data_IF_480631396630
#
_entry.id   IF_480631396630
#
_cell.length_a   1.000
_cell.length_b   1.000
_cell.length_c   1.000
_cell.angle_alpha   90.00
_cell.angle_beta   90.00
_cell.angle_gamma   90.00
#
_symmetry.space_group_name_H-M   'P 1'
#
loop_
_entity.id
_entity.type
_entity.pdbx_description
1 polymer ?
#
# COMPACT_ATOMS: atom_id res chain seq x y z
N UNK A 1 -5.55 0.13 6.69
CA UNK A 1 -5.08 0.95 6.36
C UNK A 1 -4.28 0.98 4.81
N UNK A 2 -2.79 0.44 5.30
CA UNK A 2 -1.68 0.16 4.83
C UNK A 2 -1.49 -1.44 3.84
N UNK A 3 -2.63 -1.82 3.87
CA UNK A 3 -2.34 -3.41 3.40
C UNK A 3 -1.01 -4.55 4.04
N UNK A 4 -1.13 -3.77 5.26
CA UNK A 4 0.62 -4.19 5.68
C UNK A 4 -1.31 -5.48 6.90
N UNK A 5 -0.11 -7.07 7.15
CA UNK A 5 -0.95 -7.57 8.16
C UNK A 5 0.03 -7.72 9.33
N UNK A 6 -0.97 -8.02 10.57
CA UNK A 6 -0.39 -7.36 11.98
C UNK A 6 1.00 -8.12 12.44
N UNK A 7 1.51 -8.79 11.31
CA UNK A 7 3.07 -9.50 11.78
C UNK A 7 3.99 -8.28 11.08
N UNK A 8 3.65 -7.74 9.86
CA UNK A 8 4.58 -7.00 8.57
C UNK A 8 4.22 -5.03 9.26
N UNK A 9 3.41 -4.96 10.03
CA UNK A 9 3.23 -3.82 10.99
C UNK A 9 4.08 -3.62 12.20
N UNK A 10 4.01 -5.18 13.08
CA UNK A 10 5.23 -5.06 13.65
C UNK A 10 6.46 -5.18 13.62
N UNK A 11 6.53 -6.01 12.39
CA UNK A 11 8.31 -6.03 12.48
C UNK A 11 9.03 -4.73 11.62
N UNK A 12 8.12 -3.93 11.08
CA UNK A 12 8.29 -2.95 10.15
C UNK A 12 8.29 -1.48 11.71
N UNK A 13 7.71 -1.68 12.42
CA UNK A 13 8.08 -0.86 13.66
C UNK A 13 9.24 -1.20 14.34
N UNK A 14 9.84 -2.46 14.88
CA UNK A 14 10.55 -3.47 15.71
C UNK A 14 11.84 -2.37 14.33
N UNK A 15 12.10 -2.81 13.34
CA UNK A 15 12.96 -2.37 12.58
C UNK A 15 12.88 -1.05 12.40
N UNK A 16 12.57 -0.01 12.15
CA UNK A 16 12.15 1.55 12.50
C UNK A 16 12.74 2.03 14.03
N UNK A 17 12.66 1.23 15.54
CA UNK A 17 12.92 1.52 16.32
C UNK A 17 14.05 1.36 16.64
N UNK A 18 14.38 0.04 16.49
CA UNK A 18 15.97 -0.61 16.16
C UNK A 18 16.68 -0.68 15.40
N UNK A 19 18.11 0.24 16.28
CA UNK A 19 19.24 1.28 15.58
C UNK A 19 20.30 0.46 14.80
N UNK A 20 19.77 -0.64 14.73
CA UNK A 20 20.83 -1.70 14.33
C UNK A 20 20.28 -2.62 13.60
N UNK A 21 20.80 -3.89 12.36
CA UNK A 21 20.21 -4.88 11.50
C UNK A 21 20.31 -6.11 12.79
N UNK A 22 18.96 -6.67 12.77
CA UNK A 22 18.43 -7.80 13.08
C UNK A 22 18.14 -8.96 12.59
N UNK A 23 18.67 -9.41 12.72
CA UNK A 23 18.56 -11.10 12.21
C UNK A 23 17.21 -11.96 12.44
N UNK A 24 16.60 -12.65 10.94
CA UNK A 24 15.24 -13.22 11.55
C UNK A 24 14.87 -13.77 12.43
N UNK A 25 15.99 -14.55 12.95
CA UNK A 25 15.25 -15.23 14.56
C UNK A 25 15.35 -14.35 15.49
N UNK A 26 16.41 -12.91 15.49
CA UNK A 26 15.80 -12.10 16.65
C UNK A 26 14.20 -11.49 16.33
N UNK A 27 14.07 -11.16 14.74
CA UNK A 27 13.12 -11.26 14.95
C UNK A 27 11.93 -11.79 15.66
N UNK A 28 11.83 -12.68 15.49
CA UNK A 28 11.04 -13.96 15.70
C UNK A 28 10.92 -14.04 17.22
N UNK A 29 12.09 -14.28 17.75
CA UNK A 29 11.62 -13.68 19.40
C UNK A 29 11.23 -12.96 19.91
N UNK A 30 11.56 -11.64 19.24
CA UNK A 30 10.87 -10.13 19.32
C UNK A 30 9.10 -9.89 19.21
N UNK A 31 8.65 -11.22 18.28
CA UNK A 31 6.81 -10.23 17.90
C UNK A 31 6.45 -11.94 18.69
N UNK A 32 7.39 -12.88 19.00
CA UNK A 32 6.57 -14.05 19.62
C UNK A 32 5.84 -15.19 18.20
N UNK A 33 7.03 -14.81 17.04
CA UNK A 33 6.50 -15.67 15.94
C UNK A 33 6.76 -16.86 15.63
N UNK A 34 6.64 -17.71 14.59
CA UNK A 34 7.39 -18.12 14.04
C UNK A 34 8.29 -17.94 13.05
N UNK A 35 9.36 -18.57 12.82
CA UNK A 35 10.22 -18.60 11.67
C UNK A 35 9.73 -18.26 10.07
N UNK A 36 8.83 -19.11 9.63
CA UNK A 36 8.10 -19.20 8.93
C UNK A 36 7.08 -17.66 8.58
N UNK A 37 6.65 -17.56 9.62
CA UNK A 37 5.81 -16.31 10.19
C UNK A 37 6.39 -15.10 9.61
N UNK A 38 7.72 -14.97 10.58
CA UNK A 38 8.29 -13.79 10.63
C UNK A 38 9.05 -13.92 8.40
N UNK A 39 9.43 -14.94 8.28
CA UNK A 39 9.98 -15.24 6.54
C UNK A 39 9.10 -14.32 5.52
N UNK A 40 8.07 -14.88 5.74
CA UNK A 40 6.90 -14.47 5.04
C UNK A 40 6.70 -12.91 4.98
N UNK A 41 5.97 -12.47 6.21
CA UNK A 41 6.23 -11.07 6.88
C UNK A 41 7.80 -9.69 6.03
N UNK A 42 9.09 -10.59 6.49
CA UNK A 42 9.72 -9.87 5.77
C UNK A 42 9.84 -9.30 4.58
N UNK A 43 9.94 -10.96 3.44
CA UNK A 43 9.75 -11.16 2.23
C UNK A 43 8.98 -9.99 1.32
N UNK A 44 7.48 -10.13 2.02
CA UNK A 44 6.64 -9.02 2.09
C UNK A 44 6.96 -7.11 1.83
N UNK A 45 7.51 -7.38 3.25
CA UNK A 45 8.16 -5.82 3.67
C UNK A 45 8.99 -5.50 3.04
N UNK A 46 10.13 -6.59 2.27
CA UNK A 46 11.10 -6.09 1.48
C UNK A 46 10.27 -6.19 -0.18
N UNK A 47 9.35 -6.72 -0.41
CA UNK A 47 8.43 -6.30 -2.18
C UNK A 47 8.22 -5.36 -1.68
N UNK A 48 8.01 -4.78 -0.69
CA UNK A 48 7.55 -3.26 -1.00
C UNK A 48 8.15 -1.99 -0.65
N UNK A 49 10.11 -2.65 -0.62
CA UNK A 49 10.75 -1.81 -0.46
C UNK A 49 10.99 -1.49 1.10
N UNK A 50 10.00 -1.26 1.75
CA UNK A 50 9.93 -0.73 3.16
C UNK A 50 10.97 -1.09 4.03
N UNK A 51 11.79 -2.30 3.73
CA UNK A 51 13.06 -2.57 5.22
C UNK A 51 14.06 -2.75 4.13
N UNK A 52 15.25 -3.14 4.09
CA UNK A 52 16.44 -3.56 3.50
C UNK A 52 17.20 -5.31 4.20
N UNK A 53 17.51 -5.49 3.35
CA UNK A 53 18.75 -6.41 3.67
C UNK A 53 20.27 -6.12 3.66
N UNK A 54 21.09 -6.21 4.87
CA UNK A 54 22.14 -5.85 5.07
C UNK A 54 22.93 -6.84 4.80
N UNK A 55 24.21 -6.77 4.53
CA UNK A 55 25.54 -8.08 4.88
C UNK A 55 26.13 -7.51 6.01
N UNK A 56 26.35 -8.29 7.12
CA UNK A 56 27.48 -7.75 8.37
C UNK A 56 29.19 -8.78 8.15
N UNK A 57 29.81 -7.79 8.38
CA UNK A 57 31.19 -8.53 7.78
C UNK A 57 31.32 -9.78 9.15
N UNK A 58 31.76 -11.35 8.61
CA UNK A 58 31.90 -12.20 9.22
C UNK A 58 30.84 -13.16 9.85
N UNK A 59 29.21 -12.23 9.40
CA UNK A 59 28.14 -13.52 9.52
C UNK A 59 27.74 -13.95 8.63
N UNK A 60 27.14 -15.45 8.82
CA UNK A 60 26.95 -16.07 7.65
C UNK A 60 24.91 -16.17 7.52
N UNK A 61 24.73 -15.08 8.61
CA UNK A 61 23.18 -14.85 8.63
C UNK A 61 22.66 -13.72 8.14
N UNK A 62 21.30 -13.48 7.46
CA UNK A 62 21.02 -12.39 7.29
C UNK A 62 20.25 -10.94 7.95
N UNK A 63 20.78 -10.07 7.82
CA UNK A 63 20.36 -9.28 8.96
C UNK A 63 19.30 -7.95 7.75
N UNK A 64 18.16 -7.44 8.28
CA UNK A 64 17.34 -6.77 8.30
C UNK A 64 17.37 -5.31 9.07
N UNK A 65 16.81 -3.85 8.38
CA UNK A 65 16.90 -2.75 9.19
C UNK A 65 15.71 -1.83 8.19
N UNK A 66 15.21 -0.91 8.65
CA UNK A 66 14.80 -0.48 8.15
C UNK A 66 15.10 0.75 6.77
N UNK A 67 14.38 1.04 5.97
CA UNK A 67 14.74 1.88 4.84
C UNK A 67 14.77 3.24 5.75
N UNK A 68 16.05 4.43 5.23
CA UNK A 68 15.93 5.71 5.02
C UNK A 68 14.69 6.41 4.66
N UNK A 69 13.99 6.88 5.70
CA UNK A 69 12.54 8.02 5.15
C UNK A 69 11.16 6.77 5.38
N UNK A 70 11.51 5.57 5.72
CA UNK A 70 10.41 5.03 5.51
C UNK A 70 9.07 5.00 5.34
N UNK A 71 8.54 6.02 6.46
CA UNK A 71 7.28 6.75 5.96
C UNK A 71 7.28 7.62 4.90
N UNK A 72 7.61 8.66 4.30
CA UNK A 72 7.83 8.83 3.44
C UNK A 72 7.60 7.65 1.69
N UNK A 73 8.31 6.62 1.98
CA UNK A 73 8.36 5.25 1.18
C UNK A 73 7.02 4.60 1.29
N UNK A 74 6.73 4.35 2.15
CA UNK A 74 5.65 3.96 3.30
C UNK A 74 4.36 4.52 2.05
N UNK A 75 4.25 6.27 2.63
CA UNK A 75 3.29 7.36 2.24
C UNK A 75 3.27 7.09 0.39
N UNK A 76 4.08 7.02 -0.20
CA UNK A 76 4.59 7.13 -1.86
C UNK A 76 3.71 5.75 -2.31
N UNK A 77 3.73 4.77 -1.82
CA UNK A 77 3.47 3.80 -1.99
C UNK A 77 2.29 3.45 -2.17
N UNK A 78 1.36 4.08 -0.85
CA UNK A 78 0.17 4.06 -0.75
C UNK A 78 -0.89 4.96 -1.58
N UNK A 79 -0.49 5.92 -1.77
CA UNK A 79 -0.68 7.11 -2.78
C UNK A 79 -0.66 6.58 -4.25
N UNK A 80 0.19 5.71 -4.54
CA UNK A 80 0.44 5.15 -6.02
C UNK A 80 -0.96 4.46 -6.41
N UNK A 81 -1.27 3.12 -5.05
CA UNK A 81 -2.58 2.48 -5.18
C UNK A 81 -3.66 3.36 -4.77
N UNK A 82 -3.72 4.08 -4.07
CA UNK A 82 -5.18 5.11 -4.32
C UNK A 82 -5.29 5.49 -5.48
N UNK A 83 -4.35 6.31 -6.44
CA UNK A 83 -4.32 6.79 -7.67
C UNK A 83 -5.28 5.20 -8.41
N UNK A 84 -4.18 4.17 -8.68
CA UNK A 84 -4.44 3.26 -9.68
C UNK A 84 -5.95 3.25 -9.71
N UNK A 85 -6.26 2.63 -8.00
CA UNK A 85 -7.90 1.79 -7.86
C UNK A 85 -8.59 3.01 -8.26
N UNK A 86 -8.98 4.77 -7.72
CA UNK A 86 -9.56 5.67 -8.26
C UNK A 86 -9.55 5.40 -9.67
N UNK A 87 -8.93 5.87 -10.51
CA UNK A 87 -8.67 5.41 -11.80
C UNK A 87 -9.39 4.29 -12.50
N UNK A 88 -9.26 2.90 -11.81
CA UNK A 88 -10.01 1.86 -11.97
C UNK A 88 -11.28 1.76 -12.06
N UNK A 89 -11.99 2.92 -10.45
CA UNK A 89 -13.15 2.84 -10.26
C UNK A 89 -13.87 3.88 -11.37
N UNK A 90 -12.89 5.03 -11.59
CA UNK A 90 -13.46 6.03 -12.65
C UNK A 90 -13.82 4.93 -14.00
N UNK A 91 -12.97 4.32 -14.59
CA UNK A 91 -12.68 3.27 -15.87
C UNK A 91 -14.43 2.72 -15.77
N UNK A 92 -14.39 1.90 -14.77
CA UNK A 92 -15.36 0.79 -14.27
C UNK A 92 -16.97 1.85 -14.31
N UNK A 93 -17.53 2.69 -13.54
CA UNK A 93 -17.88 3.78 -13.28
C UNK A 93 -18.69 4.16 -14.60
N UNK A 94 -17.55 4.93 -15.55
CA UNK A 94 -17.72 5.40 -17.23
C UNK A 94 -17.95 3.70 -18.53
N UNK A 95 -17.86 3.14 -17.50
CA UNK A 95 -18.77 1.60 -18.62
C UNK A 95 -19.94 1.32 -17.98
N UNK A 96 -20.43 1.56 -16.65
CA UNK A 96 -21.35 1.27 -16.19
C UNK A 96 -22.37 2.53 -17.30
N UNK A 97 -22.27 3.57 -16.90
CA UNK A 97 -22.81 4.73 -17.40
C UNK A 97 -22.90 4.43 -19.00
N UNK A 98 -22.20 4.12 -19.88
CA UNK A 98 -22.86 3.67 -21.15
C UNK A 98 -23.87 2.58 -21.75
N UNK A 99 -23.59 1.90 -20.65
CA UNK A 99 -24.08 0.30 -20.29
C UNK A 99 -25.32 0.60 -20.42
N UNK A 100 -26.21 1.78 -19.74
CA UNK A 100 -27.34 1.99 -19.18
C UNK A 100 -28.12 2.55 -20.52
N UNK A 101 -29.51 1.85 -20.22
CA UNK A 101 -30.74 2.00 -21.18
C UNK A 101 -31.28 3.23 -20.97
N UNK A 102 -31.60 4.57 -22.12
CA UNK A 102 -32.38 5.42 -21.57
C UNK A 102 -33.83 5.23 -21.26
N UNK A 103 -34.20 4.04 -21.51
CA UNK A 103 -35.87 3.66 -21.78
C UNK A 103 -36.68 3.31 -20.58
N UNK A 104 -35.73 2.58 -19.06
CA UNK A 104 -36.35 2.52 -17.96
C UNK A 104 -36.65 3.66 -17.18
N UNK A 105 -37.58 3.98 -16.48
CA UNK A 105 -38.04 5.06 -15.25
C UNK A 105 -37.43 5.17 -13.98
N UNK A 106 -37.20 3.67 -13.71
CA UNK A 106 -36.51 3.28 -12.24
C UNK A 106 -34.70 3.37 -12.67
N UNK A 107 -34.49 3.21 -13.87
CA UNK A 107 -32.97 3.43 -14.21
C UNK A 107 -32.80 5.23 -14.19
N UNK A 108 -33.05 5.99 -14.61
CA UNK A 108 -33.13 7.24 -14.62
C UNK A 108 -32.78 8.02 -13.40
N UNK A 109 -33.56 7.39 -11.90
CA UNK A 109 -32.77 7.63 -10.78
C UNK A 109 -31.57 7.25 -10.08
N UNK A 110 -31.31 5.66 -11.05
CA UNK A 110 -29.88 5.06 -10.66
C UNK A 110 -28.92 5.79 -11.40
N UNK A 111 -29.26 6.03 -12.45
CA UNK A 111 -28.43 7.28 -13.82
C UNK A 111 -27.89 8.47 -13.16
N UNK A 112 -28.36 9.37 -12.44
CA UNK A 112 -27.93 10.54 -11.76
C UNK A 112 -27.55 9.78 -10.33
N UNK A 113 -27.33 8.82 -9.56
CA UNK A 113 -27.13 8.80 -8.70
C UNK A 113 -25.19 8.14 -8.92
N UNK A 114 -25.67 6.89 -10.45
CA UNK A 114 -24.36 6.89 -11.11
C UNK A 114 -23.04 8.23 -11.57
N UNK A 115 -23.51 9.16 -12.05
CA UNK A 115 -23.33 10.54 -12.84
C UNK A 115 -22.64 11.02 -11.45
N UNK A 116 -23.36 10.99 -10.43
CA UNK A 116 -22.96 11.99 -9.63
C UNK A 116 -21.82 11.48 -8.66
N UNK A 117 -21.87 9.99 -8.61
CA UNK A 117 -20.69 9.10 -7.87
C UNK A 117 -19.53 9.17 -8.90
N UNK A 118 -19.71 9.03 -10.41
CA UNK A 118 -17.99 8.78 -11.01
C UNK A 118 -17.89 10.64 -11.26
N UNK A 119 -18.95 11.80 -10.90
CA UNK A 119 -17.78 13.29 -11.09
C UNK A 119 -16.91 12.94 -9.82
N UNK A 120 -17.85 12.42 -8.26
CA UNK A 120 -17.00 12.87 -6.95
C UNK A 120 -15.78 12.16 -7.29
N UNK A 121 -15.86 11.00 -8.21
CA UNK A 121 -14.66 9.69 -7.99
C UNK A 121 -13.60 10.47 -9.34
N UNK A 122 -14.25 11.50 -9.77
CA UNK A 122 -12.79 11.45 -10.81
C UNK A 122 -12.23 13.18 -10.47
N UNK A 123 -12.64 13.72 -9.56
CA UNK A 123 -12.35 15.00 -8.85
C UNK A 123 -11.70 14.17 -7.49
N UNK A 124 -11.59 13.17 -7.10
CA UNK A 124 -11.05 12.52 -6.32
C UNK A 124 -9.64 11.50 -6.86
N UNK A 125 -9.68 11.67 -7.82
CA UNK A 125 -8.82 11.00 -9.08
C UNK A 125 -7.54 12.21 -9.37
N UNK A 126 -8.43 13.31 -9.56
CA UNK A 126 -7.49 14.84 -9.67
C UNK A 126 -6.75 15.35 -8.84
N UNK A 127 -7.52 14.87 -7.71
CA UNK A 127 -6.50 15.46 -6.23
C UNK A 127 -5.36 14.40 -6.04
N UNK A 128 -5.76 13.33 -5.94
CA UNK A 128 -4.58 12.33 -5.90
C UNK A 128 -3.35 12.39 -6.89
N UNK A 129 -4.01 12.70 -8.32
CA UNK A 129 -3.08 12.86 -9.37
C UNK A 129 -1.85 13.83 -8.85
N UNK A 130 -2.45 15.33 -8.10
CA UNK A 130 -1.51 16.49 -7.62
C UNK A 130 -0.91 16.13 -6.70
N UNK A 131 -1.87 15.34 -5.60
CA UNK A 131 -0.19 14.64 -4.76
C UNK A 131 0.63 13.73 -5.28
N UNK A 132 0.72 13.10 -5.84
CA UNK A 132 1.66 11.92 -6.48
C UNK A 132 2.55 13.08 -7.00
N UNK A 133 2.27 14.14 -8.18
CA UNK A 133 3.15 14.67 -8.30
C UNK A 133 3.97 15.52 -7.64
N UNK A 134 3.91 15.60 -6.53
CA UNK A 134 4.00 16.66 -5.57
C UNK A 134 5.50 15.56 -4.86
N UNK A 135 4.75 14.57 -4.68
CA UNK A 135 5.88 13.40 -4.23
C UNK A 135 6.44 12.59 -4.72
N UNK A 136 7.17 12.92 -5.85
CA UNK A 136 7.82 12.76 -6.96
C UNK A 136 8.79 13.69 -7.18
N UNK A 137 8.90 14.33 -6.47
CA UNK A 137 9.89 15.60 -6.13
C UNK A 137 10.60 15.55 -5.28
#
# INVERSE_FOLDING_TARGET
MFRLSATEARLLAILYVENRPITLEQMGDLIGKSKTSVHIAIRNLSHQELVDRVWVKGARKDFYTSVSNVYKKLMTSQIEQWRAQTNRQVEIMQYMEKSISDNDPEFLSMQKQVSSSLQFHKQAAAIIKKITAISSC
#
